data_IF_484584230255
#
_entry.id   IF_484584230255
#
_cell.length_a   1.000
_cell.length_b   1.000
_cell.length_c   1.000
_cell.angle_alpha   90.00
_cell.angle_beta   90.00
_cell.angle_gamma   90.00
#
_symmetry.space_group_name_H-M   'P 1'
#
loop_
_entity.id
_entity.type
_entity.pdbx_description
1 polymer ?
#
# COMPACT_ATOMS: atom_id res chain seq x y z
N UNK A 1 12.81 49.84 -96.48
CA UNK A 1 11.61 50.27 -97.51
C UNK A 1 10.61 49.45 -97.71
N UNK A 2 9.40 49.56 -97.66
CA UNK A 2 8.14 48.73 -98.42
C UNK A 2 7.78 47.83 -97.92
N UNK A 3 6.22 47.91 -96.94
CA UNK A 3 5.35 47.91 -97.26
C UNK A 3 4.82 46.57 -97.30
N UNK A 4 4.55 46.09 -96.27
CA UNK A 4 2.61 46.20 -96.66
C UNK A 4 1.79 45.18 -97.01
N UNK A 5 1.07 44.38 -96.39
CA UNK A 5 -0.29 43.68 -97.57
C UNK A 5 -1.10 43.29 -96.16
N UNK A 6 -2.17 43.82 -96.80
CA UNK A 6 -3.02 43.97 -95.64
C UNK A 6 -4.36 43.16 -95.95
N UNK A 7 -5.08 42.21 -94.96
CA UNK A 7 -6.49 42.56 -94.63
C UNK A 7 -7.56 40.97 -95.36
N UNK A 8 -7.93 40.10 -94.41
CA UNK A 8 -9.40 39.72 -94.06
C UNK A 8 -9.72 38.81 -93.03
N UNK A 9 -10.28 39.22 -92.38
CA UNK A 9 -11.68 39.12 -91.35
C UNK A 9 -11.96 37.44 -91.81
N UNK A 10 -12.48 37.04 -90.84
CA UNK A 10 -13.63 36.23 -90.14
C UNK A 10 -14.10 36.12 -88.90
N UNK A 11 -15.06 36.66 -88.48
CA UNK A 11 -15.80 36.71 -87.27
C UNK A 11 -16.44 34.95 -86.87
N UNK A 12 -15.68 34.37 -85.34
CA UNK A 12 -16.39 33.54 -84.98
C UNK A 12 -16.92 34.07 -83.65
N UNK A 13 -17.92 34.01 -83.34
CA UNK A 13 -18.76 33.99 -81.96
C UNK A 13 -18.58 33.01 -81.08
N UNK A 14 -18.98 33.67 -80.07
CA UNK A 14 -19.22 32.81 -78.60
C UNK A 14 -18.48 31.67 -77.70
N UNK A 15 -17.27 31.51 -76.85
CA UNK A 15 -18.15 31.06 -76.02
C UNK A 15 -16.98 31.37 -74.77
N UNK A 16 -17.71 32.21 -73.47
CA UNK A 16 -16.95 31.96 -72.04
C UNK A 16 -17.38 31.27 -71.32
N UNK A 17 -16.34 30.35 -70.45
CA UNK A 17 -16.35 29.06 -70.01
C UNK A 17 -16.90 30.02 -68.36
N UNK A 18 -17.93 29.76 -68.12
CA UNK A 18 -18.25 30.00 -66.57
C UNK A 18 -17.72 29.24 -65.84
N UNK A 19 -16.71 29.57 -65.03
CA UNK A 19 -16.67 28.98 -63.65
C UNK A 19 -17.94 28.76 -62.73
N UNK A 20 -17.78 26.91 -62.62
CA UNK A 20 -18.79 26.97 -61.44
C UNK A 20 -18.03 27.13 -60.22
N UNK A 21 -18.37 28.57 -59.32
CA UNK A 21 -18.63 28.57 -58.52
C UNK A 21 -19.04 28.29 -57.07
N UNK A 22 -19.20 26.97 -56.96
CA UNK A 22 -19.82 25.71 -56.18
C UNK A 22 -19.18 26.15 -54.34
N UNK A 23 -19.99 26.31 -53.31
CA UNK A 23 -19.09 26.55 -51.98
C UNK A 23 -18.27 25.17 -52.16
N UNK A 24 -16.34 24.74 -51.67
CA UNK A 24 -16.25 23.86 -51.41
C UNK A 24 -16.95 22.93 -49.98
N UNK A 25 -17.34 21.87 -50.17
CA UNK A 25 -17.48 21.72 -48.97
C UNK A 25 -16.76 21.53 -47.65
N UNK A 26 -17.46 22.38 -46.60
CA UNK A 26 -16.68 22.86 -45.45
C UNK A 26 -16.33 21.28 -44.81
N UNK A 27 -14.85 21.15 -44.00
CA UNK A 27 -14.29 19.80 -43.82
C UNK A 27 -14.34 19.84 -42.17
N UNK A 28 -15.52 19.97 -41.98
CA UNK A 28 -16.72 19.62 -40.57
C UNK A 28 -16.80 18.36 -39.92
N UNK A 29 -16.85 17.14 -40.57
CA UNK A 29 -17.61 16.24 -40.22
C UNK A 29 -16.06 15.49 -39.93
N UNK A 30 -15.23 14.79 -40.66
CA UNK A 30 -13.99 14.58 -39.96
C UNK A 30 -13.01 14.88 -38.82
N UNK A 31 -13.16 15.51 -38.62
CA UNK A 31 -12.55 16.31 -37.40
C UNK A 31 -13.59 15.85 -36.57
N UNK A 32 -14.90 16.33 -36.72
CA UNK A 32 -15.52 15.43 -34.85
C UNK A 32 -15.26 13.87 -35.40
N UNK A 33 -15.79 13.48 -35.94
CA UNK A 33 -15.14 11.88 -35.99
C UNK A 33 -14.22 11.31 -35.69
N UNK A 34 -12.97 12.33 -35.91
CA UNK A 34 -11.79 11.83 -35.19
C UNK A 34 -11.49 12.05 -33.77
N UNK A 35 -12.17 13.20 -33.62
CA UNK A 35 -12.21 13.81 -31.85
C UNK A 35 -12.99 12.61 -31.53
N UNK A 36 -14.37 11.79 -31.73
CA UNK A 36 -15.11 11.35 -30.97
C UNK A 36 -14.72 10.24 -31.11
N UNK A 37 -13.74 9.30 -32.10
CA UNK A 37 -12.75 8.17 -31.78
C UNK A 37 -11.84 8.03 -31.19
N UNK A 38 -11.09 9.06 -31.08
CA UNK A 38 -9.79 9.17 -29.93
C UNK A 38 -10.42 9.53 -28.71
N UNK A 39 -11.50 10.40 -28.20
CA UNK A 39 -12.18 10.41 -27.14
C UNK A 39 -12.59 9.06 -26.80
N UNK A 40 -13.17 8.28 -27.69
CA UNK A 40 -13.46 6.96 -27.08
C UNK A 40 -12.89 5.86 -26.74
N UNK A 41 -11.79 5.81 -27.50
CA UNK A 41 -10.96 5.18 -27.41
C UNK A 41 -9.87 5.18 -25.99
N UNK A 42 -9.72 6.64 -25.69
CA UNK A 42 -9.34 7.05 -24.45
C UNK A 42 -10.50 6.75 -22.92
N UNK A 43 -11.44 6.87 -23.11
CA UNK A 43 -12.24 6.26 -22.29
C UNK A 43 -12.82 5.03 -22.05
N UNK A 44 -12.11 4.01 -23.48
CA UNK A 44 -12.16 2.88 -23.67
C UNK A 44 -10.75 2.28 -22.40
N UNK A 45 -9.57 2.17 -22.83
CA UNK A 45 -8.62 2.33 -21.85
C UNK A 45 -8.38 2.81 -20.69
N UNK A 46 -9.23 4.08 -20.28
CA UNK A 46 -9.71 4.19 -18.86
C UNK A 46 -10.51 3.14 -18.35
N UNK A 47 -11.34 2.62 -18.48
CA UNK A 47 -12.21 2.08 -18.49
C UNK A 47 -11.50 0.60 -17.92
N UNK A 48 -10.65 0.16 -19.13
CA UNK A 48 -10.32 -1.26 -19.05
C UNK A 48 -9.18 -1.10 -18.20
N UNK A 49 -8.36 -0.45 -17.90
CA UNK A 49 -7.56 -0.31 -16.75
C UNK A 49 -7.60 -0.06 -15.15
N UNK A 50 -9.06 0.61 -14.94
CA UNK A 50 -9.88 0.48 -13.68
C UNK A 50 -10.48 -0.64 -13.69
N UNK A 51 -11.05 -1.28 -14.72
CA UNK A 51 -11.48 -2.57 -14.71
C UNK A 51 -10.34 -4.13 -14.11
N UNK A 52 -9.43 -3.51 -14.58
CA UNK A 52 -7.93 -4.73 -14.49
C UNK A 52 -7.33 -4.19 -13.23
N UNK A 53 -7.75 -2.79 -12.90
CA UNK A 53 -6.53 -2.73 -11.49
C UNK A 53 -7.92 -3.02 -10.16
N UNK A 54 -8.92 -2.73 -10.29
CA UNK A 54 -9.93 -3.35 -9.29
C UNK A 54 -10.25 -4.71 -8.98
N UNK A 55 -9.79 -5.76 -10.19
CA UNK A 55 -9.65 -6.82 -9.88
C UNK A 55 -8.36 -7.37 -9.85
N UNK A 56 -7.59 -6.89 -9.71
CA UNK A 56 -6.13 -7.50 -9.16
C UNK A 56 -6.39 -7.08 -7.67
N UNK A 57 -6.82 -5.71 -7.54
CA UNK A 57 -7.20 -5.40 -5.72
C UNK A 57 -7.85 -6.64 -5.07
N UNK A 58 -9.32 -6.77 -5.85
CA UNK A 58 -10.21 -7.83 -5.25
C UNK A 58 -9.58 -9.45 -4.71
N UNK A 59 -8.36 -9.49 -5.79
CA UNK A 59 -8.33 -10.92 -5.73
C UNK A 59 -6.54 -10.58 -5.28
N UNK A 60 -6.11 -10.00 -4.43
CA UNK A 60 -5.09 -9.92 -3.61
C UNK A 60 -5.15 -10.05 -2.19
N UNK A 61 -6.42 -10.52 -1.54
CA UNK A 61 -6.64 -10.81 -0.36
C UNK A 61 -5.60 -11.75 0.14
N UNK A 62 -5.22 -11.56 1.58
CA UNK A 62 -4.83 -12.41 1.86
C UNK A 62 -5.07 -13.81 3.01
N UNK A 63 -4.80 -15.52 2.53
CA UNK A 63 -5.40 -16.34 3.26
C UNK A 63 -4.66 -16.69 4.51
N UNK A 64 -3.66 -15.77 5.05
CA UNK A 64 -3.62 -16.14 6.29
C UNK A 64 -3.78 -15.02 6.89
N UNK A 65 -4.53 -14.90 7.99
CA UNK A 65 -5.13 -13.56 8.51
C UNK A 65 -4.59 -13.57 10.08
N UNK A 66 -4.16 -14.96 10.40
CA UNK A 66 -3.42 -14.47 12.15
C UNK A 66 -5.06 -15.40 13.01
N UNK A 67 -4.57 -14.93 14.18
CA UNK A 67 -5.62 -15.08 15.29
C UNK A 67 -5.49 -14.03 16.31
N UNK A 68 -6.46 -13.78 16.18
CA UNK A 68 -7.24 -12.20 17.02
C UNK A 68 -6.35 -11.95 18.69
N UNK A 69 -6.14 -12.95 19.07
CA UNK A 69 -5.45 -12.73 20.64
C UNK A 69 -4.33 -13.74 20.45
N UNK A 70 -3.14 -13.00 21.05
CA UNK A 70 -1.53 -13.17 21.20
C UNK A 70 -1.44 -14.62 21.87
N UNK A 71 -2.42 -14.58 22.51
CA UNK A 71 -2.26 -15.91 23.61
C UNK A 71 -2.34 -17.46 22.47
N UNK A 72 -3.49 -17.54 21.48
CA UNK A 72 -4.05 -17.87 20.95
C UNK A 72 -2.81 -18.93 19.67
N UNK A 73 -1.88 -18.05 19.25
CA UNK A 73 -1.02 -18.68 18.67
C UNK A 73 -0.12 -19.43 19.58
N UNK A 74 0.41 -20.64 18.63
CA UNK A 74 0.95 -21.32 18.91
C UNK A 74 2.71 -21.54 18.89
N UNK A 75 3.64 -21.40 19.89
CA UNK A 75 4.84 -20.69 19.73
C UNK A 75 5.65 -21.30 18.93
N UNK A 76 6.42 -21.25 18.19
CA UNK A 76 7.64 -22.37 17.68
C UNK A 76 8.72 -21.95 18.54
N UNK A 77 9.94 -23.16 19.32
CA UNK A 77 10.29 -22.73 20.32
C UNK A 77 11.97 -23.35 19.95
N UNK A 78 12.92 -22.46 19.81
CA UNK A 78 14.20 -23.14 19.48
C UNK A 78 15.29 -22.95 20.80
N UNK A 79 15.70 -24.13 21.27
CA UNK A 79 16.51 -24.26 22.32
C UNK A 79 17.93 -23.83 22.30
N UNK A 80 18.48 -23.01 22.78
CA UNK A 80 19.62 -22.59 22.59
C UNK A 80 20.80 -23.10 23.93
N UNK A 81 22.06 -22.86 24.32
CA UNK A 81 23.06 -23.26 25.17
C UNK A 81 22.68 -22.74 26.76
N UNK A 82 21.53 -21.21 26.88
CA UNK A 82 21.00 -20.90 27.48
C UNK A 82 19.81 -21.47 28.31
N UNK A 83 19.27 -21.73 27.65
CA UNK A 83 17.66 -22.89 28.08
C UNK A 83 16.77 -22.33 26.87
N UNK A 84 15.52 -22.80 27.01
CA UNK A 84 14.57 -22.75 25.87
C UNK A 84 13.25 -22.04 26.72
N UNK A 85 12.45 -21.19 25.95
CA UNK A 85 11.87 -20.69 26.58
C UNK A 85 10.32 -21.31 26.99
N UNK A 86 9.71 -20.94 28.48
CA UNK A 86 8.75 -21.48 29.29
C UNK A 86 7.66 -21.03 28.62
N UNK A 87 6.08 -21.72 29.02
CA UNK A 87 5.05 -21.31 28.86
C UNK A 87 4.30 -19.61 29.61
N UNK A 88 5.43 -19.23 30.18
CA UNK A 88 5.11 -17.93 31.08
C UNK A 88 5.59 -16.84 30.30
N UNK A 89 6.55 -17.21 29.01
CA UNK A 89 7.28 -16.36 28.52
C UNK A 89 6.36 -15.71 27.23
N UNK A 90 5.52 -17.07 26.40
CA UNK A 90 4.70 -16.62 26.08
C UNK A 90 3.57 -15.63 26.64
N UNK A 91 2.79 -16.06 27.96
CA UNK A 91 2.42 -14.63 28.49
C UNK A 91 2.77 -13.51 28.64
N UNK A 92 4.03 -13.55 29.08
CA UNK A 92 4.80 -12.12 29.33
C UNK A 92 5.36 -11.72 28.23
N UNK A 93 5.31 -12.08 26.96
CA UNK A 93 5.40 -11.22 25.67
C UNK A 93 4.11 -10.81 25.34
N UNK A 94 2.91 -11.88 25.30
CA UNK A 94 1.56 -11.12 24.99
C UNK A 94 1.17 -9.90 26.07
N UNK A 95 1.32 -9.88 27.24
CA UNK A 95 1.25 -9.12 27.96
C UNK A 95 1.91 -7.74 27.81
N UNK A 96 3.49 -7.34 27.05
CA UNK A 96 4.04 -6.32 26.81
C UNK A 96 3.04 -5.70 25.26
N UNK A 97 2.80 -7.19 24.33
CA UNK A 97 1.51 -6.53 23.26
C UNK A 97 0.52 -5.99 23.71
N UNK A 98 -0.07 -6.40 24.54
CA UNK A 98 -1.30 -5.72 25.26
C UNK A 98 -0.88 -4.23 25.85
N UNK A 99 -0.21 -4.40 26.52
CA UNK A 99 -0.01 -2.95 27.44
C UNK A 99 0.53 -1.84 26.50
N UNK A 100 1.24 -2.44 25.17
CA UNK A 100 1.25 -1.20 24.24
C UNK A 100 0.04 -0.82 23.42
N UNK A 101 -1.22 -2.04 23.17
CA UNK A 101 -2.11 -1.39 22.39
C UNK A 101 -3.25 -0.72 23.48
N UNK A 102 -2.43 -0.93 24.92
CA UNK A 102 -4.20 -0.55 25.85
C UNK A 102 -3.44 0.91 26.34
N UNK A 103 -1.73 1.29 26.03
CA UNK A 103 -1.07 2.47 25.75
C UNK A 103 -1.91 3.63 25.30
N UNK A 104 -1.82 2.47 23.97
CA UNK A 104 -2.18 3.42 22.25
C UNK A 104 -3.87 4.03 22.55
N UNK A 105 -4.95 3.20 23.17
CA UNK A 105 -5.93 3.70 23.72
C UNK A 105 -6.90 4.82 24.57
N UNK A 106 -5.40 4.75 25.31
CA UNK A 106 -5.76 5.95 26.25
C UNK A 106 -4.81 7.04 26.10
N UNK A 107 -4.24 6.93 24.51
CA UNK A 107 -3.42 7.91 23.94
C UNK A 107 -1.91 8.42 25.18
N UNK A 108 -1.27 7.49 25.83
CA UNK A 108 -0.77 7.34 26.72
C UNK A 108 0.48 7.52 26.22
N UNK A 109 1.66 7.85 25.68
CA UNK A 109 2.78 7.88 24.82
C UNK A 109 3.87 7.99 25.90
N UNK A 110 3.51 8.07 27.15
CA UNK A 110 4.85 7.69 28.29
C UNK A 110 4.82 5.92 28.54
N UNK A 111 3.63 4.87 28.90
CA UNK A 111 3.34 3.64 28.91
C UNK A 111 3.41 2.99 27.45
N UNK A 112 3.46 3.71 26.52
CA UNK A 112 3.79 3.25 24.85
C UNK A 112 5.22 2.88 24.77
N UNK A 113 6.12 4.38 25.62
CA UNK A 113 7.37 4.06 25.58
C UNK A 113 8.08 3.20 26.24
N UNK A 114 7.37 2.63 27.18
CA UNK A 114 7.96 1.62 28.56
C UNK A 114 7.88 0.15 28.17
N UNK A 115 7.00 0.39 26.94
CA UNK A 115 7.32 -1.15 26.29
C UNK A 115 8.33 -1.29 25.87
N UNK A 116 9.13 -0.28 25.19
CA UNK A 116 10.25 -0.78 24.57
C UNK A 116 11.37 -0.31 25.26
N UNK A 117 12.57 -1.26 24.46
CA UNK A 117 14.23 -1.15 25.81
C UNK A 117 14.75 0.13 25.27
N UNK A 118 15.70 0.70 26.18
CA UNK A 118 16.29 1.80 26.03
C UNK A 118 16.83 2.55 24.75
N UNK A 119 16.97 1.53 24.08
CA UNK A 119 17.77 1.66 22.60
C UNK A 119 16.63 0.96 21.62
N UNK A 120 15.92 0.77 21.76
CA UNK A 120 14.30 0.20 20.25
C UNK A 120 14.53 1.44 19.12
N UNK A 121 14.56 0.18 18.51
CA UNK A 121 14.20 0.83 16.81
C UNK A 121 12.58 0.77 16.55
N UNK A 122 12.59 1.85 15.83
CA UNK A 122 10.99 2.04 15.42
C UNK A 122 10.84 2.75 13.97
N UNK A 123 10.81 1.35 13.19
CA UNK A 123 10.17 1.96 11.69
C UNK A 123 8.92 1.60 11.41
N UNK A 124 8.19 3.10 10.66
CA UNK A 124 6.80 3.30 10.36
C UNK A 124 6.89 2.22 9.47
N UNK A 125 5.23 2.30 9.21
CA UNK A 125 5.00 2.01 7.62
C UNK A 125 5.38 2.84 6.50
N UNK A 126 5.70 3.79 6.72
CA UNK A 126 6.21 5.19 5.79
C UNK A 126 7.44 5.69 6.08
N UNK A 127 8.52 4.46 6.08
CA UNK A 127 9.67 4.24 6.13
C UNK A 127 10.75 4.98 7.29
N UNK A 128 9.48 5.97 8.34
CA UNK A 128 10.16 7.04 9.11
C UNK A 128 10.90 5.77 10.28
N UNK A 129 12.07 6.22 10.64
CA UNK A 129 13.14 5.91 11.65
C UNK A 129 13.04 6.38 13.23
N UNK A 130 13.03 5.98 14.74
CA UNK A 130 13.14 6.11 15.34
C UNK A 130 13.96 5.61 16.39
N UNK A 131 14.34 6.36 17.14
CA UNK A 131 16.23 5.66 18.09
C UNK A 131 15.69 5.68 19.21
N UNK A 132 15.59 4.61 20.38
CA UNK A 132 15.45 4.88 21.62
C UNK A 132 14.04 5.16 22.21
N UNK A 133 13.82 4.84 23.11
CA UNK A 133 12.59 4.67 23.99
C UNK A 133 11.82 6.07 23.95
N UNK A 134 13.15 7.12 24.17
CA UNK A 134 12.31 8.39 24.75
C UNK A 134 12.05 8.99 23.33
N UNK A 135 12.64 9.06 22.44
CA UNK A 135 12.43 9.33 20.77
C UNK A 135 11.12 8.52 20.46
N UNK A 136 10.45 7.52 20.38
CA UNK A 136 9.66 6.81 20.30
C UNK A 136 8.46 7.83 21.23
N UNK A 137 8.28 7.48 22.10
CA UNK A 137 7.61 8.56 23.37
C UNK A 137 7.31 9.47 22.44
N UNK A 138 8.31 10.45 22.57
CA UNK A 138 8.14 11.70 22.17
C UNK A 138 7.18 11.92 20.59
N UNK A 139 7.50 11.35 20.24
CA UNK A 139 7.10 11.20 18.71
C UNK A 139 5.36 10.39 18.96
N UNK A 140 4.94 9.38 19.33
CA UNK A 140 3.89 9.07 19.88
C UNK A 140 3.04 10.19 20.82
N UNK A 141 3.89 11.06 21.36
CA UNK A 141 3.51 12.00 22.26
C UNK A 141 2.32 13.04 20.98
N UNK A 142 2.87 13.62 20.09
CA UNK A 142 2.84 14.39 19.52
C UNK A 142 1.83 13.88 18.35
N UNK A 143 1.84 12.68 18.23
CA UNK A 143 1.06 11.51 17.18
C UNK A 143 -0.61 11.59 17.92
N UNK A 144 -0.70 11.25 19.14
CA UNK A 144 -1.37 11.25 19.87
C UNK A 144 -2.35 12.40 20.04
N UNK A 145 -1.80 13.61 20.19
CA UNK A 145 -2.81 15.20 19.74
C UNK A 145 -2.90 15.56 18.56
N UNK A 146 -2.74 14.64 17.53
CA UNK A 146 -2.76 15.19 16.30
C UNK A 146 -3.43 13.64 14.72
N UNK A 147 -2.28 12.83 14.07
CA UNK A 147 -2.79 12.37 13.21
C UNK A 147 -3.71 11.54 13.66
N UNK A 148 -3.32 10.64 14.46
CA UNK A 148 -4.29 9.89 15.34
C UNK A 148 -4.56 9.85 16.45
N UNK A 149 -4.44 10.74 17.01
CA UNK A 149 -5.84 11.12 18.13
C UNK A 149 -7.35 10.18 18.19
N UNK A 150 -7.57 10.02 19.53
CA UNK A 150 -8.77 8.87 19.36
C UNK A 150 -9.05 7.66 18.12
N UNK A 151 -7.62 6.92 17.46
CA UNK A 151 -7.71 5.85 16.84
C UNK A 151 -7.45 4.76 17.84
N UNK A 152 -7.72 3.38 17.25
CA UNK A 152 -7.12 2.48 18.34
C UNK A 152 -6.37 1.41 17.38
N UNK A 153 -5.78 0.50 18.33
CA UNK A 153 -5.03 -0.44 17.72
C UNK A 153 -5.75 -1.86 17.44
N UNK A 154 -5.72 -1.94 16.07
CA UNK A 154 -6.11 -3.42 15.99
C UNK A 154 -5.03 -4.38 15.19
N UNK A 155 -4.96 -5.58 15.98
CA UNK A 155 -3.69 -6.72 15.55
C UNK A 155 -4.26 -7.95 15.48
N UNK A 156 -3.44 -8.55 14.84
CA UNK A 156 -4.18 -10.12 14.23
C UNK A 156 -2.81 -11.07 14.41
N UNK A 157 -2.50 -11.56 15.26
CA UNK A 157 -0.97 -12.08 15.55
C UNK A 157 -0.57 -13.60 14.34
N UNK A 158 0.28 -13.54 13.94
CA UNK A 158 0.63 -14.79 12.73
C UNK A 158 1.61 -15.40 12.97
N UNK A 159 2.59 -15.32 13.89
CA UNK A 159 3.24 -16.19 14.67
C UNK A 159 3.76 -15.43 15.74
N UNK A 160 4.94 -16.52 16.86
CA UNK A 160 5.56 -16.11 17.71
C UNK A 160 6.77 -17.11 17.65
N UNK A 161 7.80 -16.96 17.64
CA UNK A 161 9.17 -17.49 17.15
C UNK A 161 9.93 -17.19 18.67
N UNK A 162 10.46 -18.63 19.73
CA UNK A 162 11.50 -18.28 20.67
C UNK A 162 12.60 -18.76 20.11
N UNK A 163 13.72 -17.67 20.53
CA UNK A 163 15.15 -18.09 20.30
C UNK A 163 15.63 -18.37 21.25
N UNK A 164 15.66 -19.11 22.20
CA UNK A 164 16.37 -18.97 23.75
C UNK A 164 14.98 -18.74 24.70
N UNK A 165 15.40 -18.39 26.25
CA UNK A 165 14.70 -17.92 27.03
C UNK A 165 14.53 -16.30 27.26
N UNK A 166 14.89 -15.58 26.41
CA UNK A 166 15.01 -14.39 26.47
C UNK A 166 15.03 -13.24 25.44
N UNK A 167 14.43 -13.92 23.93
CA UNK A 167 14.32 -13.60 22.47
C UNK A 167 13.29 -14.03 21.85
N UNK A 168 11.99 -13.06 21.72
CA UNK A 168 11.35 -13.55 20.96
C UNK A 168 11.29 -12.65 19.45
N UNK A 169 10.50 -13.31 18.20
CA UNK A 169 10.25 -12.47 17.20
C UNK A 169 8.83 -12.87 17.21
N UNK A 170 7.53 -11.87 17.49
CA UNK A 170 6.10 -11.68 16.72
C UNK A 170 6.37 -11.33 15.39
N UNK A 171 5.30 -11.91 14.66
CA UNK A 171 5.07 -11.33 13.43
C UNK A 171 3.39 -10.84 13.61
N UNK A 172 2.60 -10.00 13.03
CA UNK A 172 1.04 -9.90 12.82
C UNK A 172 0.97 -9.30 11.95
N UNK A 173 -0.56 -8.87 10.96
CA UNK A 173 -0.94 -7.75 10.35
C UNK A 173 -1.76 -6.29 11.80
N UNK A 174 -2.16 -5.82 11.08
CA UNK A 174 -2.61 -4.74 12.22
C UNK A 174 -3.03 -2.99 11.64
N UNK A 175 -3.25 -2.11 12.22
CA UNK A 175 -3.89 -1.03 11.55
C UNK A 175 -4.53 0.08 12.69
N UNK A 176 -4.15 0.70 12.51
CA UNK A 176 -5.39 2.01 13.67
C UNK A 176 -6.82 2.34 13.07
N UNK A 177 -7.74 2.25 14.00
CA UNK A 177 -9.12 2.65 13.09
C UNK A 177 -9.69 3.27 14.21
N UNK A 178 -10.96 4.05 13.56
CA UNK A 178 -12.32 4.49 14.41
C UNK A 178 -13.43 3.93 14.34
N UNK A 179 -13.91 3.90 15.62
CA UNK A 179 -15.42 3.38 15.57
C UNK A 179 -15.11 1.43 15.79
N UNK A 180 -15.73 0.83 14.58
CA UNK A 180 -15.87 -0.45 14.70
C UNK A 180 -14.69 -1.17 14.29
N UNK A 181 -14.05 -1.86 15.16
CA UNK A 181 -12.92 -2.79 15.27
C UNK A 181 -12.70 -3.40 13.26
N UNK A 182 -11.62 -3.18 12.55
CA UNK A 182 -11.92 -3.85 11.43
C UNK A 182 -11.39 -5.29 11.41
N UNK A 183 -12.16 -6.20 10.61
CA UNK A 183 -11.56 -7.84 10.81
C UNK A 183 -10.40 -8.06 10.62
N UNK A 184 -9.78 -8.94 10.67
CA UNK A 184 -8.57 -9.49 10.26
C UNK A 184 -8.06 -9.61 8.53
N UNK A 185 -9.13 -9.57 7.61
CA UNK A 185 -9.03 -9.59 6.37
C UNK A 185 -8.68 -7.82 5.97
N UNK A 186 -9.06 -6.88 6.41
CA UNK A 186 -9.02 -5.67 6.49
C UNK A 186 -7.97 -4.90 7.25
N UNK A 187 -6.96 -5.99 7.80
CA UNK A 187 -5.94 -5.48 8.39
C UNK A 187 -4.30 -5.31 6.63
N UNK A 188 -4.47 -4.28 6.65
CA UNK A 188 -3.17 -3.66 5.76
C UNK A 188 -1.90 -3.98 5.68
N UNK A 189 -1.71 -4.09 6.70
CA UNK A 189 -0.03 -3.26 7.34
C UNK A 189 0.28 -5.29 7.88
N UNK A 190 1.69 -5.28 7.89
CA UNK A 190 2.40 -6.34 8.43
C UNK A 190 3.22 -5.91 9.60
N UNK A 191 3.51 -6.44 10.57
CA UNK A 191 3.99 -6.25 11.42
C UNK A 191 5.12 -6.66 11.85
N UNK A 192 6.07 -6.71 12.37
CA UNK A 192 7.23 -7.45 13.41
C UNK A 192 7.86 -7.15 14.82
N UNK A 193 8.01 -7.58 15.55
CA UNK A 193 8.29 -6.70 17.03
C UNK A 193 9.42 -8.21 17.61
N UNK A 194 10.28 -7.59 17.11
CA UNK A 194 11.56 -8.08 18.30
C UNK A 194 11.22 -7.51 19.64
N UNK A 195 11.45 -9.23 20.49
CA UNK A 195 11.04 -8.98 21.90
C UNK A 195 12.31 -9.32 22.75
N UNK A 196 13.01 -8.60 23.86
CA UNK A 196 13.84 -8.99 24.76
C UNK A 196 13.54 -9.43 25.91
N UNK A 197 13.86 -10.09 27.09
CA UNK A 197 13.86 -10.05 28.35
C UNK A 197 15.23 -9.50 29.03
N UNK A 198 15.13 -7.76 29.16
CA UNK A 198 15.79 -7.29 29.60
C UNK A 198 15.97 -8.00 31.74
N UNK A 199 17.72 -7.13 31.92
CA UNK A 199 17.95 -8.19 32.89
C UNK A 199 16.78 -7.53 34.32
N UNK A 200 16.28 -7.00 34.25
CA UNK A 200 15.13 -6.52 35.63
C UNK A 200 13.34 -7.75 35.17
N UNK A 201 13.97 -8.59 34.39
CA UNK A 201 13.25 -9.86 33.87
C UNK A 201 11.71 -9.62 33.08
N UNK A 202 11.57 -7.95 32.57
CA UNK A 202 10.37 -7.58 32.06
C UNK A 202 10.60 -7.90 30.47
N UNK A 203 10.24 -8.13 29.70
CA UNK A 203 9.81 -8.12 27.98
C UNK A 203 9.68 -6.98 27.60
N UNK A 204 10.55 -5.75 26.97
CA UNK A 204 10.16 -5.24 26.47
C UNK A 204 10.77 -5.11 24.26
N UNK A 205 10.01 -4.58 23.66
CA UNK A 205 10.25 -4.75 22.44
C UNK A 205 11.63 -3.83 21.88
N UNK A 206 12.47 -4.26 21.64
CA UNK A 206 13.73 -3.95 21.57
C UNK A 206 13.49 -3.41 19.51
N UNK A 207 12.59 -3.69 18.46
CA UNK A 207 12.34 -3.53 17.45
C UNK A 207 11.02 -3.47 17.15
N UNK A 208 10.48 -2.72 15.97
CA UNK A 208 9.16 -2.60 15.85
C UNK A 208 10.02 -2.13 14.27
N UNK A 209 8.68 -2.97 13.38
CA UNK A 209 8.86 -2.54 11.91
C UNK A 209 7.59 -2.77 11.82
N UNK A 210 6.37 -2.07 10.75
CA UNK A 210 5.62 -2.26 9.91
C UNK A 210 6.00 -1.96 8.55
N UNK A 211 4.85 -2.73 7.64
CA UNK A 211 5.06 -2.19 6.36
C UNK A 211 3.62 -2.24 5.58
N UNK A 212 2.89 -1.34 4.94
CA UNK A 212 1.65 -1.35 4.51
C UNK A 212 1.63 -1.92 2.81
N UNK A 213 0.73 -3.47 2.92
CA UNK A 213 1.12 -4.23 1.84
C UNK A 213 0.63 -3.46 0.64
N UNK A 214 1.17 -3.68 -0.80
CA UNK A 214 0.78 -2.92 -1.81
C UNK A 214 0.32 -4.11 -3.16
N UNK A 215 -1.01 -4.52 -2.61
CA UNK A 215 -1.71 -5.45 -3.40
C UNK A 215 -1.78 -5.62 -4.39
N UNK A 216 -1.94 -4.62 -5.24
CA UNK A 216 -2.30 -4.66 -6.75
C UNK A 216 -0.55 -5.24 -7.23
N UNK A 217 0.70 -4.70 -6.45
CA UNK A 217 1.84 -4.58 -7.18
C UNK A 217 2.35 -6.41 -6.85
N UNK A 218 1.81 -6.88 -5.16
CA UNK A 218 2.36 -8.22 -5.05
C UNK A 218 1.19 -9.13 -6.54
N UNK A 219 0.29 -8.77 -6.12
CA UNK A 219 -0.79 -9.58 -7.29
C UNK A 219 0.00 -9.63 -8.67
N UNK A 220 0.24 -8.62 -9.20
CA UNK A 220 1.13 -8.76 -10.58
C UNK A 220 2.45 -9.48 -10.25
N UNK A 221 3.10 -9.16 -9.17
CA UNK A 221 4.37 -9.91 -9.27
C UNK A 221 4.44 -11.34 -9.32
N UNK A 222 2.94 -11.88 -8.48
CA UNK A 222 2.43 -13.20 -8.61
C UNK A 222 1.99 -13.92 -9.85
N UNK A 223 1.05 -12.84 -10.39
CA UNK A 223 0.96 -13.48 -12.02
C UNK A 223 2.18 -13.91 -13.15
N UNK A 224 3.26 -12.77 -12.88
CA UNK A 224 4.15 -12.77 -13.47
C UNK A 224 5.32 -13.76 -13.26
N UNK A 225 5.29 -13.43 -12.26
CA UNK A 225 6.50 -15.32 -11.54
C UNK A 225 5.78 -16.02 -10.16
N UNK A 226 4.50 -16.94 -10.25
CA UNK A 226 3.74 -17.71 -9.44
C UNK A 226 5.04 -18.31 -8.56
N UNK A 227 6.13 -18.74 -8.90
CA UNK A 227 7.25 -19.16 -7.94
C UNK A 227 7.60 -18.06 -6.86
N UNK A 228 7.41 -16.90 -6.80
CA UNK A 228 7.50 -15.86 -5.66
C UNK A 228 6.26 -15.71 -4.95
N UNK A 229 5.22 -16.05 -5.27
CA UNK A 229 3.86 -16.06 -4.06
C UNK A 229 4.59 -17.65 -2.92
N UNK A 230 4.14 -16.49 -1.45
CA UNK A 230 4.42 -17.37 -0.24
C UNK A 230 4.04 -18.24 -0.43
N UNK A 231 4.56 -19.76 -0.17
CA UNK A 231 4.10 -20.58 0.05
C UNK A 231 3.11 -20.86 0.67
N UNK A 232 2.63 -20.56 1.90
CA UNK A 232 1.50 -19.80 2.73
C UNK A 232 -0.04 -19.26 2.22
N UNK A 233 0.65 -18.84 0.93
CA UNK A 233 -0.73 -18.11 0.20
C UNK A 233 -0.80 -18.64 -1.15
N UNK A 234 0.04 -19.95 -1.29
CA UNK A 234 -0.89 -20.70 -2.42
C UNK A 234 -2.14 -21.21 -2.40
#
# INVERSE_FOLDING_TARGET
MSASTTTSTDAGTTAEPTSPTGPAPRPASRRRTVKRILLGGTLVTVLAAAGGYFWLDATSDPKVLGKAECIDVTPSLTATASGRAATDDQRAVCTTLRALTDAWDRADATGYGEQFTADATYTTYVGTHYQGRQDIADAHRALFGGFVEGTSLADSFLGIRFYGPDTAVVTSRGDTYKGDRPSAADLTKTQTYTLVREGDGHWRIAAFHNTKRQNVMERLSFLWDPATAPEAEK
#
